data_IF_457831509182
#
_entry.id   IF_457831509182
#
_cell.length_a   1.000
_cell.length_b   1.000
_cell.length_c   1.000
_cell.angle_alpha   90.00
_cell.angle_beta   90.00
_cell.angle_gamma   90.00
#
_symmetry.space_group_name_H-M   'P 1'
#
loop_
_entity.id
_entity.type
_entity.pdbx_description
1 polymer ?
#
# COMPACT_ATOMS: atom_id res chain seq x y z
N UNK A 1 -23.82 -13.35 13.53
CA UNK A 1 -22.58 -12.28 13.22
C UNK A 1 -23.08 -11.87 11.74
N UNK A 2 -23.32 -10.51 11.34
CA UNK A 2 -23.29 -10.48 10.04
C UNK A 2 -22.46 -9.51 9.45
N UNK A 3 -22.20 -9.75 8.18
CA UNK A 3 -20.90 -9.49 7.66
C UNK A 3 -19.64 -8.55 7.81
N UNK A 4 -20.60 -7.16 7.87
CA UNK A 4 -19.78 -5.99 8.84
C UNK A 4 -18.76 -6.64 10.18
N UNK A 5 -19.66 -7.36 11.14
CA UNK A 5 -19.19 -7.40 12.49
C UNK A 5 -18.04 -8.46 11.96
N UNK A 6 -18.13 -9.84 10.78
CA UNK A 6 -17.28 -10.76 10.89
C UNK A 6 -16.09 -9.54 10.27
N UNK A 7 -16.40 -8.52 9.23
CA UNK A 7 -15.04 -8.03 8.91
C UNK A 7 -13.99 -7.11 10.31
N UNK A 8 -15.14 -6.64 11.26
CA UNK A 8 -14.03 -5.93 12.00
C UNK A 8 -13.74 -6.82 12.80
N UNK A 9 -14.10 -8.25 13.01
CA UNK A 9 -13.44 -9.37 14.32
C UNK A 9 -12.29 -10.10 13.71
N UNK A 10 -12.23 -10.45 12.24
CA UNK A 10 -11.33 -11.41 11.73
C UNK A 10 -9.69 -10.37 11.91
N UNK A 11 -8.69 -10.97 12.27
CA UNK A 11 -7.30 -10.48 12.41
C UNK A 11 -6.96 -10.49 10.64
N UNK A 12 -6.60 -8.74 10.02
CA UNK A 12 -5.90 -8.57 8.71
C UNK A 12 -4.69 -8.77 8.46
N UNK A 13 -3.84 -8.55 7.43
CA UNK A 13 -2.59 -7.90 7.50
C UNK A 13 -2.65 -6.95 5.90
N UNK A 14 -2.32 -5.64 6.14
CA UNK A 14 -2.82 -4.95 5.07
C UNK A 14 -0.79 -4.61 4.26
N UNK A 15 -1.38 -4.89 3.17
CA UNK A 15 0.26 -5.03 2.51
C UNK A 15 0.79 -3.92 1.64
N UNK A 16 -0.11 -3.35 1.38
CA UNK A 16 -0.13 -2.00 0.27
C UNK A 16 -1.04 -0.41 1.21
N UNK A 17 0.07 0.12 1.37
CA UNK A 17 -0.59 0.94 2.13
C UNK A 17 0.55 2.44 2.17
N UNK A 18 0.81 3.29 1.78
CA UNK A 18 1.62 4.54 1.56
C UNK A 18 1.43 5.10 2.56
N UNK A 19 2.60 5.48 3.32
CA UNK A 19 2.72 6.58 4.93
C UNK A 19 1.69 7.18 4.50
N UNK A 20 2.30 8.45 3.19
CA UNK A 20 1.95 9.60 2.88
C UNK A 20 0.60 9.84 2.72
N UNK A 21 0.11 8.41 2.14
CA UNK A 21 -1.52 8.92 1.65
C UNK A 21 -2.29 8.33 2.90
N UNK A 22 -1.58 8.10 4.42
CA UNK A 22 -2.54 7.97 5.42
C UNK A 22 -2.41 9.28 6.28
N UNK A 23 -2.19 10.29 5.48
CA UNK A 23 -2.02 11.91 5.77
C UNK A 23 -3.54 12.34 5.84
N UNK A 24 -4.11 12.15 7.34
CA UNK A 24 -5.77 12.53 7.43
C UNK A 24 -5.32 14.31 7.49
N UNK A 25 -5.97 15.23 6.54
CA UNK A 25 -6.21 16.85 6.57
C UNK A 25 -6.15 17.07 7.89
N UNK A 26 -6.79 16.89 8.98
CA UNK A 26 -6.91 17.37 10.16
C UNK A 26 -5.16 17.24 10.65
N UNK A 27 -4.51 16.22 10.78
CA UNK A 27 -2.97 16.08 11.29
C UNK A 27 -2.09 17.07 10.28
N UNK A 28 -2.73 16.64 8.31
CA UNK A 28 -2.22 17.74 7.82
C UNK A 28 -2.17 19.80 8.37
N UNK A 29 -2.88 19.55 8.78
CA UNK A 29 -3.10 21.08 9.12
C UNK A 29 -2.39 21.39 10.58
N UNK A 30 -2.50 20.59 11.66
CA UNK A 30 -1.63 20.74 12.94
C UNK A 30 -0.13 20.93 12.52
N UNK A 31 0.36 19.80 11.89
CA UNK A 31 1.92 19.94 11.27
C UNK A 31 2.16 20.80 10.19
N UNK A 32 1.24 21.05 10.29
CA UNK A 32 1.61 22.52 9.19
C UNK A 32 1.68 23.70 9.95
N UNK A 33 0.71 24.03 10.93
CA UNK A 33 0.86 25.17 12.00
C UNK A 33 2.09 24.79 12.91
N UNK A 34 2.76 23.76 13.21
CA UNK A 34 3.77 23.47 13.84
C UNK A 34 4.79 24.42 13.25
N UNK A 35 5.05 23.62 11.86
CA UNK A 35 6.05 23.86 11.05
C UNK A 35 5.76 25.35 10.29
N UNK A 36 5.00 26.49 10.49
CA UNK A 36 5.03 27.52 10.18
C UNK A 36 4.74 27.56 8.72
N UNK A 37 3.89 26.36 8.42
CA UNK A 37 3.78 25.94 7.05
C UNK A 37 2.18 26.43 6.20
N UNK A 38 2.24 27.43 5.21
CA UNK A 38 0.82 27.70 4.59
C UNK A 38 0.37 26.83 3.77
N UNK A 39 -0.76 26.03 4.20
CA UNK A 39 -1.23 25.05 3.62
C UNK A 39 -2.27 25.75 2.57
N UNK A 40 -2.90 25.65 0.95
CA UNK A 40 -3.02 26.79 0.03
C UNK A 40 -4.76 26.43 0.51
N UNK A 41 -5.54 26.03 1.40
CA UNK A 41 -6.95 25.08 1.45
C UNK A 41 -7.29 26.35 3.09
N UNK A 42 -8.55 26.95 2.89
CA UNK A 42 -8.86 27.63 3.83
C UNK A 42 -9.25 26.81 5.13
N UNK A 43 -9.54 25.39 4.91
CA UNK A 43 -10.11 24.20 6.15
C UNK A 43 -9.97 23.28 5.72
N UNK A 44 -9.79 22.45 7.01
CA UNK A 44 -10.26 20.56 6.43
C UNK A 44 -11.02 20.26 5.40
N UNK A 45 -12.01 20.93 5.21
CA UNK A 45 -13.54 20.55 5.09
C UNK A 45 -12.95 20.87 2.93
N UNK A 46 -12.49 22.01 2.83
CA UNK A 46 -11.89 22.58 1.77
C UNK A 46 -10.88 21.71 1.34
N UNK A 47 -9.94 21.26 2.06
CA UNK A 47 -8.92 19.64 1.41
C UNK A 47 -9.88 18.62 1.12
N UNK A 48 -11.12 18.25 1.60
CA UNK A 48 -11.39 17.14 1.43
C UNK A 48 -12.32 17.19 0.17
N UNK A 49 -13.22 18.44 -0.47
CA UNK A 49 -13.87 18.59 -0.98
C UNK A 49 -12.70 19.03 -2.78
N UNK A 50 -11.61 18.80 -2.15
CA UNK A 50 -10.19 19.02 -3.33
C UNK A 50 -10.30 17.30 -4.01
N UNK A 51 -10.65 16.64 -3.20
CA UNK A 51 -10.20 15.03 -2.94
C UNK A 51 -11.26 14.40 -4.25
N UNK A 52 -11.54 15.37 -5.12
CA UNK A 52 -12.04 14.99 -6.82
C UNK A 52 -11.64 14.53 -7.79
N UNK A 53 -11.34 13.09 -7.21
CA UNK A 53 -10.20 12.79 -8.76
C UNK A 53 -10.46 12.65 -9.68
N UNK A 54 -9.71 12.57 -11.51
CA UNK A 54 -10.19 12.23 -12.10
C UNK A 54 -9.48 11.24 -12.79
N UNK A 55 -8.36 10.95 -12.29
CA UNK A 55 -7.28 9.73 -13.26
C UNK A 55 -5.77 9.81 -11.25
N UNK A 56 -5.07 9.12 -11.99
CA UNK A 56 -4.06 9.09 -11.06
C UNK A 56 -3.33 9.92 -10.58
N UNK A 57 -2.85 10.97 -12.08
CA UNK A 57 -2.14 11.98 -11.73
C UNK A 57 -2.55 12.64 -11.25
N UNK A 58 -4.25 13.07 -11.18
CA UNK A 58 -4.97 14.56 -10.59
C UNK A 58 -4.66 14.39 -9.18
N UNK A 59 -4.61 12.68 -8.23
CA UNK A 59 -4.18 12.45 -7.06
C UNK A 59 -2.85 12.78 -6.82
N UNK A 60 -2.20 12.38 -7.34
CA UNK A 60 -0.79 12.64 -6.91
C UNK A 60 -0.21 14.21 -6.92
N UNK A 61 -0.82 15.12 -7.77
CA UNK A 61 -0.49 16.41 -7.78
C UNK A 61 -0.90 17.23 -6.30
N UNK A 62 -1.91 16.40 -5.88
CA UNK A 62 -2.66 16.79 -4.38
C UNK A 62 -1.69 16.38 -3.02
N UNK A 63 -1.36 14.96 -3.66
CA UNK A 63 -1.01 14.25 -2.68
C UNK A 63 0.72 14.60 -2.08
N UNK A 64 1.52 15.07 -3.37
CA UNK A 64 2.94 15.27 -2.93
C UNK A 64 2.68 17.09 -2.69
N UNK A 65 1.51 17.67 -2.49
CA UNK A 65 1.59 19.25 -2.02
C UNK A 65 1.13 18.67 -0.83
N UNK A 66 0.46 18.07 -0.11
CA UNK A 66 0.26 17.55 1.41
C UNK A 66 1.23 17.53 1.62
N UNK A 67 2.26 16.11 1.22
CA UNK A 67 3.29 15.93 1.81
C UNK A 67 4.50 17.05 2.21
N UNK A 68 4.27 17.90 1.35
CA UNK A 68 5.15 19.05 1.29
C UNK A 68 5.33 19.72 3.26
N UNK A 69 4.82 19.36 4.29
CA UNK A 69 4.34 20.10 5.22
C UNK A 69 5.17 18.88 6.39
N UNK A 70 5.45 18.27 5.58
CA UNK A 70 6.52 17.18 6.41
C UNK A 70 7.69 17.13 6.70
N UNK A 71 8.80 18.02 7.78
CA UNK A 71 9.69 18.30 7.66
C UNK A 71 10.76 18.05 8.61
N UNK A 72 10.16 17.10 10.05
CA UNK A 72 11.24 17.22 10.98
C UNK A 72 11.05 14.90 11.45
N UNK A 73 11.53 14.50 11.84
CA UNK A 73 11.30 13.10 12.50
C UNK A 73 10.17 13.30 13.20
N UNK A 74 9.77 14.26 14.16
CA UNK A 74 8.56 14.12 14.59
C UNK A 74 7.16 14.13 14.12
N UNK A 75 7.10 15.20 12.60
CA UNK A 75 6.36 14.75 11.56
C UNK A 75 6.22 13.52 10.98
N UNK A 76 6.80 12.40 10.71
CA UNK A 76 7.19 11.41 10.35
C UNK A 76 6.27 10.14 11.24
N UNK A 77 6.76 10.47 12.33
CA UNK A 77 6.46 9.59 13.85
C UNK A 77 4.90 10.13 14.19
N UNK A 78 4.69 11.26 14.02
CA UNK A 78 3.18 11.27 14.15
C UNK A 78 2.01 11.10 13.19
N UNK A 79 2.57 10.72 11.82
CA UNK A 79 1.98 10.76 10.82
C UNK A 79 1.55 8.72 10.79
N UNK A 80 2.78 8.22 11.18
CA UNK A 80 2.96 6.98 11.13
C UNK A 80 2.37 6.58 12.13
N UNK A 81 2.47 6.93 13.77
CA UNK A 81 1.41 6.68 14.78
C UNK A 81 0.35 6.45 14.44
N UNK A 82 -0.40 7.55 13.72
CA UNK A 82 -1.54 8.23 13.86
C UNK A 82 -2.35 6.76 12.91
N UNK A 83 -1.59 6.22 11.68
CA UNK A 83 -1.87 5.46 11.03
C UNK A 83 -2.21 4.25 11.82
N UNK A 84 -1.17 3.99 12.38
CA UNK A 84 -1.24 2.69 13.76
C UNK A 84 -1.78 1.97 14.19
N UNK A 85 -2.57 3.45 15.08
CA UNK A 85 -3.82 3.42 15.26
C UNK A 85 -4.86 3.47 15.06
N UNK A 86 -5.13 3.04 13.57
CA UNK A 86 -5.97 2.86 12.80
C UNK A 86 -5.40 1.45 12.48
N UNK A 87 -5.02 0.78 12.19
CA UNK A 87 -4.87 -0.53 12.11
C UNK A 87 -5.26 -1.49 13.07
N UNK A 88 -4.94 -0.64 14.52
CA UNK A 88 -5.63 -1.28 15.50
C UNK A 88 -7.01 -1.03 15.73
N UNK A 89 -7.85 -0.05 15.47
CA UNK A 89 -8.84 0.04 15.29
C UNK A 89 -9.64 -1.04 14.03
N UNK A 90 -9.17 -1.25 13.19
CA UNK A 90 -9.71 -1.73 11.96
C UNK A 90 -9.14 -3.70 11.95
N UNK A 91 -8.38 -3.97 13.52
CA UNK A 91 -7.77 -5.26 13.65
C UNK A 91 -6.66 -5.95 12.34
N UNK A 92 -5.86 -4.29 11.41
CA UNK A 92 -4.96 -4.99 11.38
C UNK A 92 -3.60 -5.46 12.06
N UNK A 93 -3.11 -6.49 12.14
CA UNK A 93 -2.42 -7.24 13.05
C UNK A 93 -0.97 -7.57 12.92
N UNK A 94 -0.87 -7.20 11.09
CA UNK A 94 0.17 -6.88 10.82
C UNK A 94 0.48 -5.84 9.25
N UNK A 95 1.18 -5.09 9.04
CA UNK A 95 1.51 -4.25 7.96
C UNK A 95 2.55 -4.12 7.43
N UNK A 96 2.52 -4.27 6.01
CA UNK A 96 3.70 -3.58 5.22
C UNK A 96 3.59 -2.15 4.39
N UNK A 97 3.96 -1.35 4.82
CA UNK A 97 4.40 0.18 4.77
C UNK A 97 5.43 0.58 3.69
N UNK A 98 4.88 1.04 2.51
CA UNK A 98 5.24 1.82 1.74
C UNK A 98 5.80 3.36 2.21
N UNK A 99 6.84 3.87 1.74
CA UNK A 99 7.35 5.23 1.77
C UNK A 99 8.46 5.67 1.04
N UNK A 100 8.35 7.06 0.46
CA UNK A 100 8.66 7.95 -0.85
C UNK A 100 9.68 8.77 -0.29
N UNK A 101 10.82 7.99 -0.03
CA UNK A 101 12.07 9.07 0.74
C UNK A 101 12.32 10.02 -0.27
N UNK A 102 11.80 9.86 -1.96
CA UNK A 102 12.17 10.84 -3.26
C UNK A 102 11.28 12.32 -3.10
N UNK A 103 9.77 12.08 -2.21
CA UNK A 103 9.38 13.04 -2.61
C UNK A 103 10.04 14.24 -1.16
N UNK A 104 10.72 13.80 0.12
CA UNK A 104 10.82 14.35 0.66
C UNK A 104 12.56 14.90 0.53
N UNK A 105 13.11 14.32 0.18
CA UNK A 105 14.71 14.65 -0.13
C UNK A 105 14.79 15.46 -1.32
N UNK A 106 14.17 15.54 -2.15
CA UNK A 106 13.64 16.62 -3.36
C UNK A 106 13.28 17.82 -2.72
N UNK A 107 12.70 17.93 -1.41
CA UNK A 107 12.99 19.09 -0.95
C UNK A 107 13.54 19.76 0.42
N UNK A 108 14.88 18.66 0.59
CA UNK A 108 16.05 19.04 1.37
C UNK A 108 15.59 18.18 2.80
N UNK A 109 14.79 17.40 2.81
CA UNK A 109 14.35 16.61 4.04
C UNK A 109 15.48 15.39 3.63
N UNK A 110 16.17 15.24 5.00
CA UNK A 110 17.26 14.03 4.67
C UNK A 110 16.68 12.95 5.18
N UNK A 111 17.04 12.17 4.61
CA UNK A 111 16.66 10.42 4.75
C UNK A 111 16.86 9.98 5.88
N UNK A 112 17.51 9.82 6.82
CA UNK A 112 18.00 9.92 8.39
C UNK A 112 16.24 10.40 8.83
N UNK A 113 16.05 11.61 8.45
CA UNK A 113 14.88 12.59 9.18
C UNK A 113 13.42 11.24 9.58
N UNK A 114 12.98 10.80 7.91
CA UNK A 114 12.43 10.09 7.61
C UNK A 114 12.27 9.55 7.98
N UNK A 115 12.93 8.32 7.79
CA UNK A 115 13.05 6.65 8.27
C UNK A 115 12.97 6.63 9.46
N UNK A 116 14.00 7.78 10.53
CA UNK A 116 13.94 7.52 12.02
C UNK A 116 12.62 7.93 13.01
N UNK A 117 11.59 8.48 12.16
CA UNK A 117 10.61 8.79 12.61
C UNK A 117 9.18 8.03 12.44
N UNK A 118 9.97 6.97 11.05
CA UNK A 118 8.77 6.00 10.80
C UNK A 118 8.84 4.75 11.97
N UNK A 119 10.47 4.38 11.74
CA UNK A 119 11.29 3.19 12.45
C UNK A 119 10.26 3.56 14.08
N UNK A 120 10.75 4.58 14.51
CA UNK A 120 10.08 5.18 16.33
C UNK A 120 8.54 4.64 16.29
N UNK A 121 7.78 4.85 15.62
CA UNK A 121 6.24 5.00 15.55
C UNK A 121 6.20 3.38 15.52
N UNK A 122 6.80 2.57 14.56
CA UNK A 122 6.42 1.13 13.95
C UNK A 122 6.89 0.20 15.77
N UNK A 123 7.89 0.85 16.64
CA UNK A 123 8.43 -0.07 17.24
C UNK A 123 8.04 0.20 18.82
N UNK A 124 7.08 1.43 18.84
CA UNK A 124 6.34 1.79 19.45
C UNK A 124 4.58 1.14 19.82
N UNK A 125 4.52 0.66 18.33
CA UNK A 125 3.14 0.45 18.08
C UNK A 125 2.97 -1.54 18.32
N UNK A 126 4.40 -1.82 18.06
CA UNK A 126 4.92 -3.24 17.94
C UNK A 126 5.29 -3.73 19.66
N UNK A 127 5.45 -2.59 20.64
CA UNK A 127 5.12 -2.38 22.30
C UNK A 127 4.18 -2.49 22.54
N UNK A 128 3.65 -1.77 22.30
CA UNK A 128 2.11 -1.09 22.86
C UNK A 128 1.01 -1.99 22.02
N UNK A 129 0.62 -2.07 21.25
CA UNK A 129 -0.36 -2.44 20.93
C UNK A 129 -0.25 -4.12 20.03
N UNK A 130 1.06 -4.85 20.05
CA UNK A 130 1.30 -5.95 19.37
C UNK A 130 1.35 -5.94 17.90
N UNK A 131 1.47 -4.86 16.90
CA UNK A 131 0.89 -4.72 15.81
C UNK A 131 2.55 -5.09 15.03
N UNK A 132 2.48 -5.90 14.35
CA UNK A 132 3.90 -5.96 13.57
C UNK A 132 4.49 -5.60 12.38
N UNK A 133 5.51 -4.82 11.62
CA UNK A 133 5.67 -3.79 10.80
C UNK A 133 6.68 -4.06 9.95
N UNK A 134 6.87 -3.68 8.77
CA UNK A 134 7.85 -3.73 7.67
C UNK A 134 7.78 -2.52 6.97
N UNK A 135 8.64 -2.00 6.44
CA UNK A 135 8.60 -1.14 5.72
C UNK A 135 9.54 -1.64 4.62
N UNK A 136 8.98 -0.74 3.40
CA UNK A 136 9.23 -0.93 1.59
C UNK A 136 9.24 0.09 1.63
N UNK A 137 10.88 0.59 0.95
CA UNK A 137 11.33 1.68 0.67
C UNK A 137 10.34 1.96 -1.32
N UNK A 138 10.03 2.98 -1.82
CA UNK A 138 9.34 2.76 -3.19
C UNK A 138 10.63 3.90 -3.95
N UNK A 139 10.75 3.78 -4.71
CA UNK A 139 11.14 4.44 -5.94
C UNK A 139 10.14 5.33 -7.04
N UNK A 140 10.15 6.63 -7.15
CA UNK A 140 9.21 7.31 -7.69
C UNK A 140 9.49 6.60 -9.08
N UNK A 141 8.34 6.00 -10.22
CA UNK A 141 8.82 5.66 -11.38
C UNK A 141 8.90 7.04 -12.31
N UNK A 142 8.41 7.83 -11.79
CA UNK A 142 8.84 9.06 -13.32
C UNK A 142 9.53 9.93 -13.06
N UNK A 143 10.38 9.58 -12.40
CA UNK A 143 12.13 9.58 -11.95
C UNK A 143 12.97 8.97 -12.86
N UNK A 144 14.26 9.30 -12.86
CA UNK A 144 14.97 8.67 -13.57
C UNK A 144 15.30 7.37 -12.66
N UNK A 145 15.99 6.28 -13.31
CA UNK A 145 16.91 5.00 -12.73
C UNK A 145 17.68 5.22 -11.94
N UNK A 146 18.67 6.85 -12.10
CA UNK A 146 19.95 7.43 -11.61
C UNK A 146 19.22 8.01 -10.02
N UNK A 147 18.22 8.55 -10.01
CA UNK A 147 17.50 9.13 -8.86
C UNK A 147 17.38 7.90 -7.64
N UNK A 148 16.75 6.87 -8.56
CA UNK A 148 16.26 5.32 -7.89
C UNK A 148 17.24 4.86 -6.94
N UNK A 149 19.14 5.17 -7.85
CA UNK A 149 20.21 4.53 -7.30
C UNK A 149 20.54 5.10 -6.29
N UNK A 150 21.04 6.84 -6.40
CA UNK A 150 20.80 7.50 -5.13
C UNK A 150 20.10 7.38 -3.90
N UNK A 151 18.56 7.45 -4.07
CA UNK A 151 18.07 6.92 -2.93
C UNK A 151 18.33 5.76 -2.51
N UNK A 152 18.58 4.36 -3.36
CA UNK A 152 18.70 3.20 -2.57
C UNK A 152 20.15 3.16 -1.90
N UNK A 153 21.39 4.22 -2.30
CA UNK A 153 22.57 4.05 -2.01
C UNK A 153 22.38 5.03 -0.34
N UNK A 154 21.27 6.15 -0.59
CA UNK A 154 21.13 6.63 1.16
C UNK A 154 20.33 5.55 1.75
N UNK A 155 19.55 4.74 1.33
CA UNK A 155 19.26 4.11 2.56
C UNK A 155 19.82 2.80 3.33
N UNK A 156 20.85 2.33 2.13
CA UNK A 156 22.04 0.99 2.61
C UNK A 156 22.60 1.58 4.33
N UNK A 157 22.64 2.30 4.70
CA UNK A 157 22.87 2.68 6.27
C UNK A 157 21.84 2.05 7.26
N UNK A 158 20.26 2.19 6.79
CA UNK A 158 19.38 2.14 7.49
C UNK A 158 18.48 0.39 7.14
N UNK A 159 19.53 -0.07 6.35
CA UNK A 159 18.50 -1.87 5.33
C UNK A 159 18.27 -2.33 6.25
N UNK A 160 18.59 -2.54 7.93
CA UNK A 160 18.36 -3.19 9.05
C UNK A 160 16.52 -3.00 9.12
N UNK A 161 16.05 -1.75 9.17
CA UNK A 161 15.09 -1.14 8.89
C UNK A 161 14.13 -1.56 7.38
N UNK A 162 14.47 -1.66 6.50
CA UNK A 162 14.11 -1.92 5.42
C UNK A 162 14.10 -2.92 4.60
N UNK A 163 12.95 -3.80 4.71
CA UNK A 163 12.13 -5.17 4.58
C UNK A 163 12.32 -5.31 2.64
N UNK A 164 12.22 -4.21 1.94
CA UNK A 164 11.94 -4.43 0.67
C UNK A 164 12.21 -2.93 0.06
N UNK A 165 11.82 -3.17 -1.66
CA UNK A 165 11.89 -2.24 -2.63
C UNK A 165 10.50 -1.61 -3.08
N UNK A 166 10.14 -0.93 -3.61
CA UNK A 166 8.83 -0.95 -4.55
C UNK A 166 9.01 -0.06 -5.79
N UNK A 167 8.75 -0.17 -6.46
CA UNK A 167 8.32 1.30 -7.98
C UNK A 167 6.61 1.29 -7.98
N UNK A 168 6.63 2.88 -7.24
CA UNK A 168 5.07 3.49 -7.47
C UNK A 168 5.14 4.48 -8.37
N UNK A 169 4.15 5.33 -8.44
CA UNK A 169 3.71 6.68 -8.61
C UNK A 169 3.53 6.17 -10.05
N UNK A 170 3.01 7.97 -11.41
CA UNK A 170 2.84 7.76 -12.17
C UNK A 170 3.09 6.55 -12.97
N UNK A 171 2.08 5.53 -13.73
CA UNK A 171 2.12 4.65 -14.50
C UNK A 171 2.63 4.29 -15.90
N UNK A 172 1.69 5.42 -16.31
CA UNK A 172 1.61 5.56 -17.82
C UNK A 172 2.65 6.10 -18.56
N UNK A 173 3.19 5.31 -18.90
CA UNK A 173 4.44 6.29 -19.58
C UNK A 173 5.68 5.61 -19.04
N UNK A 174 5.80 4.73 -17.89
CA UNK A 174 6.61 4.92 -16.89
C UNK A 174 6.90 3.39 -16.99
N UNK A 175 7.43 2.35 -17.50
CA UNK A 175 7.78 0.81 -17.77
C UNK A 175 8.47 0.20 -16.22
N UNK A 176 8.41 -1.20 -15.75
CA UNK A 176 8.97 -1.34 -14.79
C UNK A 176 10.89 -1.79 -15.35
N UNK A 177 10.68 -2.07 -16.78
CA UNK A 177 11.83 -1.89 -17.42
C UNK A 177 12.59 -1.09 -17.33
N UNK A 178 12.51 0.21 -17.27
CA UNK A 178 12.87 1.51 -16.81
C UNK A 178 14.17 1.39 -15.66
N UNK A 179 13.78 0.17 -14.40
CA UNK A 179 14.63 0.45 -13.27
C UNK A 179 14.64 -0.82 -12.96
N UNK A 180 15.31 -2.10 -13.91
CA UNK A 180 15.99 -3.31 -13.88
C UNK A 180 17.38 -3.26 -13.04
N UNK A 181 17.98 -2.40 -13.12
CA UNK A 181 19.69 -2.08 -12.84
C UNK A 181 19.15 -1.97 -11.19
N UNK A 182 18.29 -0.82 -11.12
CA UNK A 182 18.42 -0.57 -9.33
C UNK A 182 17.72 -1.88 -8.48
N UNK A 183 16.14 -2.67 -9.78
CA UNK A 183 15.89 -3.82 -8.83
C UNK A 183 17.12 -4.66 -8.12
N UNK A 184 17.74 -4.81 -9.85
CA UNK A 184 19.11 -5.77 -9.43
C UNK A 184 19.42 -5.70 -8.25
N UNK A 185 20.16 -4.57 -7.78
CA UNK A 185 20.76 -4.11 -7.13
C UNK A 185 20.40 -4.12 -5.76
N UNK A 186 19.03 -3.96 -5.53
CA UNK A 186 18.82 -3.96 -4.20
C UNK A 186 18.47 -5.57 -4.08
N UNK A 187 18.13 -6.24 -4.64
CA UNK A 187 18.35 -8.30 -4.45
C UNK A 187 19.72 -8.40 -3.95
N UNK A 188 20.67 -7.54 -4.96
CA UNK A 188 21.95 -8.20 -4.15
C UNK A 188 22.13 -7.72 -2.91
N UNK A 189 21.68 -6.45 -2.26
CA UNK A 189 21.68 -6.15 -1.06
C UNK A 189 20.82 -7.00 0.29
N UNK A 190 20.19 -8.19 -0.55
CA UNK A 190 19.58 -8.86 0.48
C UNK A 190 17.65 -8.59 0.34
N UNK A 191 17.44 -6.91 -0.41
CA UNK A 191 16.01 -6.59 -0.01
C UNK A 191 15.04 -7.36 -0.63
N UNK A 192 13.84 -7.56 -0.58
CA UNK A 192 12.91 -7.69 -1.25
C UNK A 192 12.26 -6.97 -2.35
N UNK A 193 11.79 -7.59 -3.43
CA UNK A 193 10.96 -6.26 -4.23
C UNK A 193 9.14 -6.53 -4.58
N UNK A 194 8.78 -5.75 -4.86
CA UNK A 194 7.33 -5.13 -4.96
C UNK A 194 7.13 -4.25 -5.85
N UNK A 195 6.20 -4.11 -6.74
CA UNK A 195 5.74 -2.92 -7.77
C UNK A 195 4.57 -2.96 -8.02
N UNK A 196 3.95 -1.84 -8.31
CA UNK A 196 2.83 -1.57 -8.84
C UNK A 196 2.61 -1.59 -10.39
N UNK A 197 2.26 -2.70 -11.28
CA UNK A 197 1.73 -2.94 -12.63
C UNK A 197 0.53 -3.31 -12.49
N UNK A 198 -0.29 -2.96 -13.61
CA UNK A 198 -1.34 -3.39 -14.16
C UNK A 198 -2.66 -2.89 -13.36
N UNK A 199 -2.33 -1.24 -12.74
CA UNK A 199 -3.36 -0.49 -12.21
C UNK A 199 -3.95 0.21 -13.29
N UNK A 200 -3.21 0.89 -14.20
CA UNK A 200 -3.75 1.80 -15.10
C UNK A 200 -2.57 1.47 -16.35
N UNK A 201 -1.93 0.90 -16.34
CA UNK A 201 -1.23 0.32 -17.28
C UNK A 201 -1.38 -0.66 -17.73
N UNK A 202 -0.68 -1.25 -18.84
CA UNK A 202 -1.20 -2.43 -19.55
C UNK A 202 -0.58 -3.74 -19.08
N UNK A 203 -1.21 -5.16 -19.21
CA UNK A 203 -0.91 -6.19 -19.02
C UNK A 203 1.13 -6.52 -18.95
N UNK A 204 1.64 -5.72 -20.24
CA UNK A 204 2.89 -6.23 -20.32
C UNK A 204 3.58 -5.36 -19.38
N UNK A 205 3.26 -4.76 -18.59
CA UNK A 205 3.83 -4.06 -17.15
C UNK A 205 4.08 -4.68 -16.03
N UNK A 206 3.20 -5.70 -16.16
CA UNK A 206 3.04 -6.97 -15.05
C UNK A 206 4.00 -7.94 -15.31
N UNK A 207 4.13 -8.37 -16.74
CA UNK A 207 4.73 -9.30 -16.98
C UNK A 207 6.42 -8.33 -16.94
N UNK A 208 6.35 -7.46 -17.17
CA UNK A 208 8.07 -6.54 -17.10
C UNK A 208 8.33 -6.65 -15.39
N UNK A 209 7.72 -6.27 -14.57
CA UNK A 209 7.69 -6.59 -13.34
C UNK A 209 8.18 -7.77 -13.05
N UNK A 210 7.59 -8.95 -13.08
CA UNK A 210 7.72 -10.32 -12.90
C UNK A 210 9.21 -11.03 -14.09
N UNK A 211 9.44 -10.29 -14.69
CA UNK A 211 10.81 -10.97 -15.36
C UNK A 211 11.10 -10.30 -15.73
N UNK A 212 11.46 -8.74 -15.21
CA UNK A 212 12.92 -8.32 -15.10
C UNK A 212 12.83 -7.41 -13.54
N UNK A 213 12.05 -7.47 -13.05
CA UNK A 213 12.06 -6.56 -11.51
C UNK A 213 12.57 -7.88 -10.34
N UNK A 214 11.45 -9.10 -11.00
CA UNK A 214 11.89 -10.16 -10.18
C UNK A 214 11.25 -9.99 -8.91
N UNK A 215 10.18 -8.77 -8.79
CA UNK A 215 8.84 -9.29 -7.95
C UNK A 215 8.50 -10.53 -6.93
N UNK A 216 8.15 -9.53 -5.69
CA UNK A 216 7.52 -11.55 -5.35
C UNK A 216 6.42 -10.96 -4.58
N UNK A 217 5.61 -9.95 -5.29
CA UNK A 217 4.34 -9.48 -4.93
C UNK A 217 3.73 -8.30 -6.56
N UNK A 218 2.97 -8.19 -6.92
CA UNK A 218 2.27 -7.34 -7.63
C UNK A 218 1.52 -6.44 -6.60
N UNK A 219 1.48 -5.04 -6.73
CA UNK A 219 0.87 -4.11 -6.42
C UNK A 219 -0.30 -3.30 -6.78
N UNK A 220 -1.65 -3.77 -6.75
CA UNK A 220 -2.79 -3.88 -8.07
C UNK A 220 -2.60 -4.70 -8.68
N UNK A 221 -2.50 -4.79 -9.74
CA UNK A 221 -2.55 -6.03 -10.57
C UNK A 221 -4.14 -6.14 -11.58
N UNK A 222 -4.77 -5.08 -11.06
CA UNK A 222 -6.29 -5.61 -11.83
C UNK A 222 -6.62 -5.74 -13.33
N UNK A 223 -5.87 -5.28 -13.68
CA UNK A 223 -5.49 -5.03 -15.49
C UNK A 223 -5.22 -6.63 -16.13
N UNK A 224 -4.29 -7.01 -15.06
CA UNK A 224 -3.91 -8.89 -15.44
C UNK A 224 -5.18 -9.57 -16.18
N UNK A 225 -6.01 -9.00 -15.92
CA UNK A 225 -7.50 -10.03 -16.05
C UNK A 225 -7.63 -9.53 -17.78
N UNK A 226 -7.40 -9.15 -18.46
CA UNK A 226 -7.17 -8.31 -19.96
C UNK A 226 -6.32 -9.38 -20.49
N UNK A 227 -5.91 -10.21 -20.18
CA UNK A 227 -4.34 -10.87 -20.60
C UNK A 227 -4.68 -12.20 -19.87
N UNK A 228 -5.04 -13.65 -21.03
CA UNK A 228 -5.74 -15.01 -19.76
C UNK A 228 -4.09 -15.76 -19.78
N UNK A 229 -3.36 -15.67 -20.28
CA UNK A 229 -2.10 -16.51 -20.28
C UNK A 229 -1.21 -15.60 -19.10
N UNK A 230 -1.48 -14.08 -19.24
CA UNK A 230 -1.07 -13.64 -18.09
C UNK A 230 -1.94 -14.22 -16.31
N UNK A 231 -3.10 -14.45 -16.37
CA UNK A 231 -3.85 -14.55 -15.72
C UNK A 231 -3.48 -16.64 -15.18
N UNK A 232 -3.25 -17.34 -16.20
CA UNK A 232 -2.73 -18.35 -16.04
C UNK A 232 -1.50 -18.67 -15.30
N UNK A 233 -0.64 -17.73 -15.76
CA UNK A 233 0.87 -17.55 -14.91
C UNK A 233 0.83 -17.11 -13.67
N UNK A 234 0.34 -16.05 -13.55
CA UNK A 234 -0.30 -15.92 -11.64
C UNK A 234 -1.37 -16.57 -10.93
N UNK A 235 -1.70 -17.68 -11.18
CA UNK A 235 -2.80 -18.69 -10.90
C UNK A 235 -1.50 -19.84 -10.47
N UNK A 236 -1.10 -19.99 -11.34
CA UNK A 236 0.53 -21.37 -11.52
C UNK A 236 0.99 -20.72 -10.48
N UNK A 237 1.79 -19.87 -10.36
CA UNK A 237 2.58 -19.36 -9.72
C UNK A 237 2.45 -18.71 -8.07
N UNK A 238 1.38 -18.83 -7.79
CA UNK A 238 0.44 -18.07 -6.99
C UNK A 238 0.76 -16.70 -6.68
N UNK A 239 1.52 -15.75 -7.58
CA UNK A 239 1.48 -14.40 -7.37
C UNK A 239 0.95 -13.62 -6.79
N UNK A 240 0.92 -13.10 -5.65
CA UNK A 240 0.46 -12.34 -5.10
C UNK A 240 0.01 -10.56 -5.70
N UNK A 241 -1.40 -10.60 -5.48
CA UNK A 241 -1.86 -9.01 -5.85
C UNK A 241 -2.60 -8.05 -4.84
N UNK A 242 -2.35 -6.92 -4.44
CA UNK A 242 -1.96 -5.94 -3.42
C UNK A 242 -3.31 -5.61 -3.85
N UNK A 243 -4.83 -5.84 -4.16
CA UNK A 243 -5.75 -4.56 -4.51
C UNK A 243 -6.19 -3.93 -3.85
N UNK A 244 -6.76 -2.89 -4.14
CA UNK A 244 -7.00 -1.46 -3.56
C UNK A 244 -8.60 -0.92 -4.03
N UNK A 245 -9.63 -1.27 -3.35
CA UNK A 245 -10.61 -1.35 -4.19
C UNK A 245 -11.58 0.37 -4.46
N UNK A 246 -11.21 0.56 -3.16
CA UNK A 246 -11.64 2.18 -3.07
C UNK A 246 -10.42 2.76 -3.98
N UNK A 247 -9.30 2.95 -4.22
CA UNK A 247 -8.10 3.33 -4.92
C UNK A 247 -8.51 3.51 -6.09
N UNK A 248 -9.09 1.93 -5.98
CA UNK A 248 -9.62 1.46 -7.96
C UNK A 248 -10.85 2.46 -8.57
N UNK A 249 -11.56 2.57 -7.82
CA UNK A 249 -13.03 3.59 -7.67
C UNK A 249 -12.91 5.01 -8.00
N UNK A 250 -11.65 5.32 -7.09
CA UNK A 250 -11.78 6.69 -6.79
C UNK A 250 -10.76 7.29 -8.21
N UNK A 251 -9.98 6.71 -8.25
CA UNK A 251 -8.97 6.66 -9.59
C UNK A 251 -10.10 6.54 -10.91
N UNK A 252 -10.93 5.63 -10.86
CA UNK A 252 -11.46 5.76 -11.99
C UNK A 252 -11.08 4.44 -12.75
N UNK A 253 -10.37 3.52 -12.34
CA UNK A 253 -9.75 1.98 -12.93
C UNK A 253 -11.08 1.66 -13.15
N UNK A 254 -12.23 1.54 -12.04
CA UNK A 254 -13.46 0.88 -12.01
C UNK A 254 -14.55 2.03 -12.00
N UNK A 255 -15.62 2.11 -12.96
CA UNK A 255 -16.38 3.52 -12.88
C UNK A 255 -17.45 3.16 -11.66
N UNK A 256 -17.94 1.86 -10.79
CA UNK A 256 -18.94 1.43 -10.25
C UNK A 256 -18.00 -0.35 -8.95
N UNK A 257 -18.34 -0.03 -7.47
CA UNK A 257 -17.89 -1.18 -7.39
C UNK A 257 -18.12 -2.37 -7.84
N UNK A 258 -19.52 -2.70 -8.02
CA UNK A 258 -19.94 -3.91 -8.59
C UNK A 258 -19.22 -3.78 -9.75
N UNK A 259 -18.82 -3.61 -10.76
CA UNK A 259 -17.71 -3.97 -11.76
C UNK A 259 -16.25 -4.41 -11.12
N UNK A 260 -16.18 -4.11 -10.04
CA UNK A 260 -14.52 -4.37 -9.70
C UNK A 260 -14.48 -6.50 -9.72
N UNK A 261 -13.31 -6.21 -10.27
CA UNK A 261 -12.95 -7.85 -11.05
C UNK A 261 -12.45 -8.52 -9.60
N UNK A 262 -12.08 -8.21 -8.22
CA UNK A 262 -11.57 -9.18 -7.69
C UNK A 262 -12.49 -10.16 -7.14
N UNK A 263 -13.36 -10.09 -7.04
CA UNK A 263 -14.12 -11.57 -6.48
C UNK A 263 -14.08 -12.54 -7.87
N UNK A 264 -14.09 -11.87 -8.93
CA UNK A 264 -13.68 -12.57 -10.16
C UNK A 264 -12.49 -13.78 -10.18
N UNK A 265 -11.30 -12.65 -10.15
CA UNK A 265 -10.03 -13.32 -9.87
C UNK A 265 -9.73 -13.94 -8.81
N UNK A 266 -10.91 -13.48 -7.70
CA UNK A 266 -9.94 -14.50 -6.34
C UNK A 266 -10.93 -16.50 -6.60
N UNK A 267 -12.57 -15.97 -7.75
CA UNK A 267 -13.16 -17.41 -7.53
C UNK A 267 -12.32 -18.15 -8.85
N UNK A 268 -11.28 -17.51 -9.78
CA UNK A 268 -10.44 -18.15 -10.81
C UNK A 268 -9.16 -18.24 -10.04
N UNK A 269 -9.07 -18.44 -8.90
CA UNK A 269 -7.99 -19.08 -7.73
C UNK A 269 -6.44 -18.08 -8.00
N UNK A 270 -6.37 -16.90 -8.36
CA UNK A 270 -5.40 -15.51 -7.99
C UNK A 270 -5.78 -15.45 -6.45
N UNK A 271 -4.10 -15.64 -6.38
CA UNK A 271 -3.95 -14.95 -4.63
C UNK A 271 -4.14 -13.27 -4.54
N UNK A 272 -5.31 -12.74 -4.31
CA UNK A 272 -5.79 -11.60 -4.62
C UNK A 272 -6.10 -11.50 -2.58
N UNK A 273 -5.51 -10.26 -2.30
CA UNK A 273 -5.29 -9.87 -1.41
C UNK A 273 -6.10 -8.05 -1.16
N UNK A 274 -6.93 -7.84 -0.41
CA UNK A 274 -7.56 -5.94 -0.35
C UNK A 274 -7.02 -5.34 0.54
N UNK A 275 -6.90 -3.98 0.25
CA UNK A 275 -6.03 -3.26 1.07
C UNK A 275 -6.55 -1.50 0.44
N UNK A 276 -5.34 -0.80 1.31
CA UNK A 276 -6.38 0.94 1.70
C UNK A 276 -5.67 1.62 0.88
N UNK A 277 -3.94 1.40 0.11
CA UNK A 277 -3.38 2.61 -0.70
C UNK A 277 -3.61 3.80 -0.23
N UNK A 278 -4.07 4.67 -0.15
CA UNK A 278 -4.18 6.37 0.29
C UNK A 278 -5.28 6.38 0.92
N UNK A 279 -5.60 5.61 2.22
CA UNK A 279 -7.05 5.70 2.89
C UNK A 279 -7.63 7.37 3.39
N UNK A 280 -6.80 8.18 3.72
CA UNK A 280 -7.22 9.69 3.83
C UNK A 280 -7.44 9.91 2.47
N UNK A 281 -7.06 9.62 1.22
CA UNK A 281 -7.25 10.53 0.29
C UNK A 281 -9.11 9.44 -0.53
N UNK A 282 -8.30 7.98 -0.77
CA UNK A 282 -9.59 7.25 -1.58
C UNK A 282 -10.43 7.20 -0.12
N UNK A 283 -11.06 7.12 0.55
CA UNK A 283 -12.13 7.86 1.43
C UNK A 283 -12.38 6.43 2.61
N UNK A 284 -11.42 5.59 3.01
CA UNK A 284 -11.06 4.16 3.57
C UNK A 284 -10.10 3.62 4.40
N UNK A 285 -10.17 3.05 5.42
CA UNK A 285 -8.85 2.29 5.91
C UNK A 285 -9.63 0.80 5.49
N UNK A 286 -8.79 -0.07 6.20
CA UNK A 286 -8.61 -1.75 5.68
C UNK A 286 -10.58 -2.15 5.81
N UNK A 287 -11.13 -1.58 7.05
CA UNK A 287 -12.54 -2.21 7.16
C UNK A 287 -13.30 -1.79 5.91
N UNK A 288 -13.47 -0.56 5.79
CA UNK A 288 -14.16 0.22 5.14
C UNK A 288 -13.92 -0.19 3.60
N UNK A 289 -12.69 -0.47 3.15
CA UNK A 289 -12.48 -1.51 1.79
C UNK A 289 -13.16 -2.44 1.90
N UNK A 290 -13.06 -3.64 2.66
CA UNK A 290 -13.76 -4.67 3.00
C UNK A 290 -15.44 -4.71 2.78
N UNK A 291 -15.54 -3.82 3.74
CA UNK A 291 -17.49 -3.54 3.47
C UNK A 291 -17.91 -3.16 2.31
N UNK A 292 -16.89 -1.78 1.95
CA UNK A 292 -17.75 -1.89 0.06
C UNK A 292 -17.43 -2.20 -0.47
N UNK A 293 -16.53 -3.79 -0.69
CA UNK A 293 -16.12 -5.10 -1.58
C UNK A 293 -17.26 -5.94 -1.09
N UNK A 294 -17.67 -6.19 -0.06
CA UNK A 294 -18.54 -7.19 0.58
C UNK A 294 -19.91 -6.49 0.22
N UNK A 295 -20.56 -5.48 0.42
CA UNK A 295 -21.71 -5.05 0.11
C UNK A 295 -21.89 -4.74 -1.58
N UNK A 296 -20.81 -4.58 -2.35
CA UNK A 296 -21.40 -4.42 -3.86
C UNK A 296 -21.26 -5.67 -4.66
N UNK A 297 -20.09 -7.02 -4.08
CA UNK A 297 -19.88 -7.67 -5.26
C UNK A 297 -20.92 -9.13 -3.87
N UNK A 298 -21.61 -8.73 -3.32
CA UNK A 298 -22.30 -9.68 -2.09
C UNK A 298 -21.28 -11.05 -2.19
N UNK A 299 -20.10 -10.54 -1.07
CA UNK A 299 -19.06 -11.28 -1.01
C UNK A 299 -19.84 -12.41 0.30
N UNK A 300 -19.24 -13.43 0.40
CA UNK A 300 -19.97 -14.27 1.31
C UNK A 300 -18.77 -14.64 2.45
N UNK A 301 -19.51 -15.05 3.66
CA UNK A 301 -18.43 -15.23 5.13
C UNK A 301 -17.27 -15.56 4.44
N UNK A 302 -17.26 -16.75 3.84
CA UNK A 302 -15.98 -17.52 3.56
C UNK A 302 -15.22 -16.41 2.62
N UNK A 303 -15.52 -16.24 1.42
CA UNK A 303 -15.21 -14.87 0.89
C UNK A 303 -14.31 -14.25 1.51
N UNK A 304 -14.31 -13.98 2.48
CA UNK A 304 -14.04 -12.97 3.08
C UNK A 304 -12.91 -13.21 3.97
N UNK A 305 -13.26 -14.59 5.17
CA UNK A 305 -12.13 -15.06 5.68
C UNK A 305 -11.27 -15.38 4.66
N UNK A 306 -11.32 -16.62 3.62
CA UNK A 306 -10.32 -16.16 2.09
C UNK A 306 -9.44 -15.14 1.91
N UNK A 307 -10.17 -14.02 1.72
CA UNK A 307 -9.31 -12.94 1.52
C UNK A 307 -8.22 -12.49 3.06
N UNK A 308 -9.14 -12.52 4.25
CA UNK A 308 -8.04 -12.24 5.05
C UNK A 308 -7.27 -12.90 5.20
N UNK A 309 -6.98 -14.59 5.19
CA UNK A 309 -6.22 -15.27 5.28
C UNK A 309 -4.95 -14.87 3.87
N UNK A 310 -5.58 -15.01 2.84
CA UNK A 310 -5.04 -14.40 1.90
C UNK A 310 -3.94 -13.78 2.44
N UNK A 311 -4.50 -12.09 3.03
CA UNK A 311 -3.30 -11.29 3.49
C UNK A 311 -2.12 -11.55 4.32
N UNK A 312 -2.29 -13.07 4.92
CA UNK A 312 -0.92 -13.49 5.42
C UNK A 312 -0.59 -13.98 4.76
N UNK A 313 -0.71 -15.11 3.68
CA UNK A 313 -0.35 -15.76 2.91
C UNK A 313 0.58 -15.13 1.99
N UNK A 314 0.48 -14.02 1.57
CA UNK A 314 0.80 -12.95 0.51
C UNK A 314 1.90 -12.09 1.51
N UNK A 315 1.50 -11.75 2.71
CA UNK A 315 2.48 -10.86 3.33
C UNK A 315 4.38 -11.86 3.49
N UNK A 316 5.39 -10.89 3.98
CA UNK A 316 6.46 -11.11 4.12
C UNK A 316 6.82 -11.95 5.38
N UNK A 317 5.84 -12.03 6.51
CA UNK A 317 5.96 -12.95 7.44
C UNK A 317 6.55 -14.17 7.72
N UNK A 318 6.98 -14.86 8.01
CA UNK A 318 8.12 -15.81 8.64
C UNK A 318 6.38 -17.04 8.31
N UNK A 319 7.22 -18.46 7.61
CA UNK A 319 5.49 -19.69 7.05
C UNK A 319 5.66 -19.75 8.49
N UNK A 320 5.84 -19.86 9.77
CA UNK A 320 5.07 -20.06 11.00
C UNK A 320 4.03 -19.11 11.65
N UNK A 321 4.32 -17.57 11.65
CA UNK A 321 3.27 -16.55 11.68
C UNK A 321 2.23 -16.64 10.93
N UNK A 322 2.53 -16.53 9.59
CA UNK A 322 1.50 -17.38 8.40
C UNK A 322 0.18 -18.31 8.88
N UNK A 323 0.91 -19.28 8.99
CA UNK A 323 0.25 -20.84 9.27
C UNK A 323 -0.87 -20.39 11.04
N UNK A 324 -0.04 -19.56 11.74
CA UNK A 324 -0.65 -19.43 12.96
C UNK A 324 -2.07 -18.18 12.80
N UNK A 325 -1.46 -17.52 11.97
CA UNK A 325 -3.23 -15.97 11.45
C UNK A 325 -3.78 -17.07 11.23
N UNK A 326 -3.71 -18.09 10.07
CA UNK A 326 -4.62 -18.63 8.65
C UNK A 326 -5.13 -19.68 9.86
N UNK A 327 -4.87 -20.32 10.45
CA UNK A 327 -5.22 -20.87 11.39
C UNK A 327 -6.64 -20.33 12.60
N UNK A 328 -6.33 -18.91 13.01
CA UNK A 328 -6.91 -18.05 14.17
C UNK A 328 -8.46 -17.57 13.15
N UNK A 329 -7.45 -17.59 11.87
CA UNK A 329 -8.96 -17.38 10.62
C UNK A 329 -10.18 -18.12 10.07
N UNK A 330 -9.30 -19.58 10.09
CA UNK A 330 -10.12 -20.94 9.70
C UNK A 330 -11.25 -20.79 10.96
N UNK A 331 -10.50 -21.24 11.77
CA UNK A 331 -11.38 -21.45 13.16
C UNK A 331 -12.38 -20.58 13.78
N UNK A 332 -12.51 -19.17 13.08
CA UNK A 332 -13.19 -18.17 13.85
C UNK A 332 -14.71 -18.65 13.26
N UNK A 333 -15.59 -18.95 14.40
CA UNK A 333 -16.75 -19.64 13.98
C UNK A 333 -18.03 -17.91 13.76
N UNK A 334 -18.26 -17.76 12.78
CA UNK A 334 -19.66 -16.92 12.58
C UNK A 334 -20.80 -17.84 13.60
N UNK A 335 -20.69 -17.21 14.98
CA UNK A 335 -22.18 -17.78 15.69
C UNK A 335 -23.71 -17.19 15.38
#
# INVERSE_FOLDING_TARGET
>A
MNIKQLIQALPKAELHVHIEGTFEPELMFEIAKRNHIAIPYENVDAVRQAYDFHNLQSFLDIYYAGAGVLLHEADFYDLTRAYLKRCREDNVVHTEIFFDPQTHTARGVAFETVINGIVRACREAGRQWGISTRLIMCFLRHLSEESAFETLNQALPYKEHIFGVGLDSSELGHPPSKFERVFEQARAEGLLTVAHAGEEGPPEYVYEALDLLHVRRIDHGVRAEEDEALMARLIKEQMPLTVCPLSNLKLKVFTEMEKHNLRRMLQRGVLVTVNSDDPAYFGGYMNRNFEALAEALDLSAEEIKTLCANSFRASFLSEAEKEEWIRKIESFHVE
#
